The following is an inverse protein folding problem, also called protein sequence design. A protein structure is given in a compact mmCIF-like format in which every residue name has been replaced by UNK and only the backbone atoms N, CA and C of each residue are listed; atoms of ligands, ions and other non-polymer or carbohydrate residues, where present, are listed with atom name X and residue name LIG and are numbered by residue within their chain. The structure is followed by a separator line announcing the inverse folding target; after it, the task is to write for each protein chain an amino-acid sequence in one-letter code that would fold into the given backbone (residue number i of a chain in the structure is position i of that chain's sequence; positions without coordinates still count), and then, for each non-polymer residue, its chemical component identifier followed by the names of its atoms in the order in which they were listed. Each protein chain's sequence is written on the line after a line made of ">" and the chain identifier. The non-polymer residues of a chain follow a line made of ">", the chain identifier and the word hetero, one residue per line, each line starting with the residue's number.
data_IF_310029742302
#
_entry.id   IF_310029742302
#
_cell.length_a   1.000
_cell.length_b   1.000
_cell.length_c   1.000
_cell.angle_alpha   90.00
_cell.angle_beta   90.00
_cell.angle_gamma   90.00
#
_symmetry.space_group_name_H-M   'P 1'
#
loop_
_entity.id
_entity.type
_entity.pdbx_description
1 polymer ?
#
# COMPACT_ATOMS: atom_id res chain seq x y z
N UNK A 1 -0.27 13.05 18.92
CA UNK A 1 -1.57 12.35 19.37
C UNK A 1 -1.97 11.86 20.55
N UNK A 2 -1.11 12.36 21.70
CA UNK A 2 -0.84 11.78 22.95
C UNK A 2 -2.30 13.27 23.75
N UNK A 3 -1.66 14.87 23.10
CA UNK A 3 -2.62 15.38 23.02
C UNK A 3 -3.89 15.54 22.61
N UNK A 4 -4.50 14.54 22.01
CA UNK A 4 -5.55 14.31 20.33
C UNK A 4 -6.63 13.55 21.80
N UNK A 5 -5.56 12.15 22.61
CA UNK A 5 -6.17 11.76 23.56
C UNK A 5 -6.72 12.02 24.56
N UNK A 6 -5.49 13.28 25.10
CA UNK A 6 -6.28 14.09 26.28
C UNK A 6 -7.15 14.83 26.01
N UNK A 7 -7.32 15.22 24.88
CA UNK A 7 -8.34 16.08 24.37
C UNK A 7 -9.95 15.18 24.36
N UNK A 8 -10.15 14.40 23.73
CA UNK A 8 -11.28 12.96 23.65
C UNK A 8 -11.80 12.75 24.89
N UNK A 9 -10.24 12.55 25.82
CA UNK A 9 -10.46 11.77 27.85
C UNK A 9 -11.49 13.30 28.51
N UNK A 10 -10.97 14.25 27.83
CA UNK A 10 -11.47 15.30 28.61
C UNK A 10 -13.35 15.99 27.85
N UNK A 11 -13.38 15.91 26.60
CA UNK A 11 -14.39 16.03 26.10
C UNK A 11 -15.60 15.41 26.65
N UNK A 12 -15.13 13.96 27.54
CA UNK A 12 -16.33 12.88 28.29
C UNK A 12 -16.49 13.60 28.85
N UNK A 13 -16.11 14.32 29.80
CA UNK A 13 -16.64 15.39 31.12
C UNK A 13 -18.18 16.37 30.52
N UNK A 14 -17.26 16.37 29.14
CA UNK A 14 -18.99 17.30 29.17
C UNK A 14 -20.26 16.10 28.72
N UNK A 15 -19.86 15.70 28.29
CA UNK A 15 -21.02 13.95 27.83
C UNK A 15 -21.26 13.49 28.74
N UNK A 16 -22.00 14.45 30.09
CA UNK A 16 -22.92 13.74 31.10
C UNK A 16 -23.81 14.04 30.96
N UNK A 17 -24.70 12.76 32.17
CA UNK A 17 -25.94 12.27 32.16
C UNK A 17 -26.98 13.53 31.58
N UNK A 18 -26.84 14.51 32.34
CA UNK A 18 -27.47 15.59 32.48
C UNK A 18 -27.65 16.25 31.00
N UNK A 19 -26.82 16.39 30.05
CA UNK A 19 -26.90 16.90 28.83
C UNK A 19 -27.70 15.93 27.99
N UNK A 20 -27.68 14.51 28.51
CA UNK A 20 -27.71 13.02 27.64
C UNK A 20 -28.87 12.30 27.75
N UNK A 21 -29.82 13.55 28.53
CA UNK A 21 -31.00 12.97 28.98
C UNK A 21 -32.22 13.14 28.80
N UNK A 22 -33.59 12.70 29.08
CA UNK A 22 -35.10 13.28 29.16
C UNK A 22 -35.52 12.62 29.84
N UNK A 23 -36.51 13.78 30.45
CA UNK A 23 -37.37 12.71 31.65
C UNK A 23 -38.87 12.49 30.79
N UNK A 24 -39.46 11.59 32.01
CA UNK A 24 -40.83 11.33 30.76
C UNK A 24 -41.57 11.08 32.55
N UNK A 25 -42.89 12.02 32.35
CA UNK A 25 -43.84 12.11 33.31
C UNK A 25 -44.20 10.93 34.26
N UNK A 26 -44.06 10.64 35.37
CA UNK A 26 -44.27 9.02 36.10
C UNK A 26 -43.44 8.15 36.45
N UNK A 27 -42.10 8.37 35.10
CA UNK A 27 -41.95 6.84 34.81
C UNK A 27 -40.15 7.29 35.10
N UNK A 28 -39.88 8.72 35.10
CA UNK A 28 -38.56 9.04 35.69
C UNK A 28 -37.39 9.73 34.24
N UNK A 29 -36.07 9.74 34.96
CA UNK A 29 -35.24 10.38 33.72
C UNK A 29 -34.21 9.32 33.20
N UNK A 30 -34.20 9.40 31.41
CA UNK A 30 -33.50 8.27 31.10
C UNK A 30 -32.59 8.81 30.29
N UNK A 31 -31.73 8.30 29.73
CA UNK A 31 -30.39 8.66 28.83
C UNK A 31 -30.40 9.00 27.47
N UNK A 32 -30.48 9.81 26.65
CA UNK A 32 -30.57 9.55 25.13
C UNK A 32 -29.63 10.11 24.81
N UNK A 33 -28.46 9.50 24.68
CA UNK A 33 -27.41 10.36 23.39
C UNK A 33 -27.60 11.47 22.30
N UNK A 34 -26.90 12.49 22.46
CA UNK A 34 -27.37 13.64 21.58
C UNK A 34 -26.39 13.52 20.22
N UNK A 35 -26.13 14.33 19.53
CA UNK A 35 -25.60 14.49 18.34
C UNK A 35 -24.13 14.88 18.36
N UNK A 36 -23.81 15.56 19.32
CA UNK A 36 -22.55 15.75 19.88
C UNK A 36 -21.93 14.46 20.59
N UNK A 37 -22.81 13.59 21.45
CA UNK A 37 -21.97 12.63 21.94
C UNK A 37 -22.07 11.49 20.77
N UNK A 38 -22.92 11.46 19.98
CA UNK A 38 -22.49 10.73 18.84
C UNK A 38 -21.43 10.40 17.79
N UNK A 39 -21.42 11.99 17.86
CA UNK A 39 -20.00 12.38 17.28
C UNK A 39 -18.49 11.79 17.79
N UNK A 40 -18.71 12.52 18.95
CA UNK A 40 -17.94 12.32 20.02
C UNK A 40 -17.02 10.52 20.00
N UNK A 41 -18.46 9.45 19.83
CA UNK A 41 -18.39 8.11 20.08
C UNK A 41 -17.44 7.81 18.86
N UNK A 42 -18.33 7.82 17.62
CA UNK A 42 -17.56 7.55 16.48
C UNK A 42 -16.00 8.07 16.39
N UNK A 43 -15.87 9.59 16.49
CA UNK A 43 -14.33 9.75 16.70
C UNK A 43 -13.22 8.92 17.77
N UNK A 44 -14.10 8.47 18.65
CA UNK A 44 -13.11 7.39 19.40
C UNK A 44 -12.65 6.56 18.91
N UNK A 45 -13.99 5.95 18.44
CA UNK A 45 -13.95 4.54 17.59
C UNK A 45 -12.85 4.49 16.34
N UNK A 46 -13.24 5.15 15.20
CA UNK A 46 -12.38 5.88 14.46
C UNK A 46 -10.78 5.96 14.62
N UNK A 47 -10.56 6.71 15.85
CA UNK A 47 -8.99 6.79 16.86
C UNK A 47 -8.41 5.74 17.34
N UNK A 48 -9.06 5.19 18.10
CA UNK A 48 -8.07 3.62 18.49
C UNK A 48 -8.98 2.97 17.31
N UNK A 49 -9.69 2.82 16.08
CA UNK A 49 -9.24 1.51 14.85
C UNK A 49 -8.06 1.96 14.43
N UNK A 50 -8.25 3.11 13.61
CA UNK A 50 -6.85 4.01 12.33
C UNK A 50 -5.74 4.11 13.16
N UNK A 51 -5.47 4.20 14.63
CA UNK A 51 -3.96 4.06 15.40
C UNK A 51 -3.64 2.81 15.78
N UNK A 52 -4.37 1.94 16.08
CA UNK A 52 -4.27 0.96 17.07
C UNK A 52 -4.43 -0.56 16.76
N UNK A 53 -5.77 -0.58 15.50
CA UNK A 53 -6.36 -1.36 14.83
C UNK A 53 -6.81 -2.51 15.64
N UNK A 54 -8.07 -3.09 15.05
CA UNK A 54 -8.91 -4.75 15.75
C UNK A 54 -7.81 -5.17 16.98
N UNK A 55 -7.28 -5.36 16.60
CA UNK A 55 -6.16 -6.96 17.42
C UNK A 55 -5.69 -6.45 18.91
N UNK A 56 -6.05 -4.92 19.05
CA UNK A 56 -4.85 -4.32 20.18
C UNK A 56 -5.78 -3.99 21.31
N UNK A 57 -5.07 -4.02 22.50
CA UNK A 57 -5.91 -3.89 24.11
C UNK A 57 -6.87 -2.59 23.87
N UNK A 58 -6.90 -1.14 23.51
CA UNK A 58 -7.57 -0.56 23.39
C UNK A 58 -9.25 -0.79 23.02
N UNK A 59 -8.56 -1.63 21.63
CA UNK A 59 -9.66 -1.87 20.77
C UNK A 59 -10.60 -3.03 21.58
N UNK A 60 -10.47 -3.91 22.30
CA UNK A 60 -10.69 -5.00 22.83
C UNK A 60 -11.53 -4.41 24.20
N UNK A 61 -10.99 -3.31 24.58
CA UNK A 61 -11.82 -2.44 25.74
C UNK A 61 -13.32 -1.71 24.78
N UNK A 62 -12.62 -1.11 24.08
CA UNK A 62 -13.40 -0.51 23.15
C UNK A 62 -14.95 -1.67 22.54
N UNK A 63 -14.40 -2.79 22.07
CA UNK A 63 -15.78 -3.50 21.88
C UNK A 63 -16.90 -3.92 22.75
N UNK A 64 -16.19 -3.64 23.75
CA UNK A 64 -17.42 -4.18 24.96
C UNK A 64 -18.29 -2.97 25.27
N UNK A 65 -18.49 -1.81 24.71
CA UNK A 65 -18.78 -0.54 24.32
C UNK A 65 -20.40 -0.68 23.76
N UNK A 66 -21.36 -0.22 24.18
CA UNK A 66 -22.56 -0.44 23.77
C UNK A 66 -23.57 0.87 23.64
N UNK A 67 -23.13 1.55 22.25
CA UNK A 67 -23.91 2.09 21.64
C UNK A 67 -25.03 2.50 22.57
N UNK A 68 -26.35 1.45 22.32
CA UNK A 68 -27.46 1.48 23.05
C UNK A 68 -27.77 1.58 24.22
N UNK A 69 -27.17 0.73 25.18
CA UNK A 69 -26.84 1.84 26.68
C UNK A 69 -26.74 2.92 27.11
N UNK A 70 -26.62 3.74 26.03
CA UNK A 70 -26.30 5.36 26.08
C UNK A 70 -27.95 5.78 25.95
N UNK A 71 -28.72 5.36 25.70
CA UNK A 71 -30.62 5.41 25.11
C UNK A 71 -31.39 4.26 25.82
N UNK A 72 -31.98 5.60 26.47
CA UNK A 72 -33.41 4.82 27.66
C UNK A 72 -32.81 3.78 28.67
N UNK A 73 -31.55 4.24 29.20
CA UNK A 73 -31.60 3.64 30.54
C UNK A 73 -31.31 4.61 31.58
N UNK A 74 -31.09 4.39 32.60
CA UNK A 74 -30.58 5.04 33.97
C UNK A 74 -29.37 6.11 34.15
N UNK A 75 -28.80 6.47 34.60
CA UNK A 75 -27.44 7.76 34.43
C UNK A 75 -26.68 6.57 35.39
N UNK A 76 -26.83 5.49 36.33
CA UNK A 76 -25.89 4.83 36.62
C UNK A 76 -25.08 3.75 35.03
N UNK A 77 -26.23 3.38 34.74
CA UNK A 77 -26.04 2.17 33.30
C UNK A 77 -25.15 3.10 32.15
N UNK A 78 -25.76 4.45 32.13
CA UNK A 78 -24.99 5.52 31.39
C UNK A 78 -23.62 5.78 31.42
N UNK A 79 -23.24 6.50 32.35
CA UNK A 79 -21.97 6.80 33.27
C UNK A 79 -21.09 5.22 33.11
N UNK A 80 -21.91 4.16 33.34
CA UNK A 80 -20.82 2.68 33.35
C UNK A 80 -20.44 2.57 31.90
N UNK A 81 -21.45 2.93 30.80
CA UNK A 81 -21.12 2.43 29.29
C UNK A 81 -19.79 3.86 28.81
N UNK A 82 -20.13 4.79 29.17
CA UNK A 82 -19.14 6.01 28.53
C UNK A 82 -17.82 5.70 29.72
N UNK A 83 -17.75 5.06 30.51
CA UNK A 83 -16.44 4.84 31.52
C UNK A 83 -15.74 3.55 30.70
N UNK A 84 -16.23 2.53 29.69
CA UNK A 84 -15.57 1.71 29.22
C UNK A 84 -14.70 2.63 27.84
N UNK A 85 -15.43 3.78 26.93
CA UNK A 85 -14.87 4.64 26.10
C UNK A 85 -13.73 5.25 27.02
N UNK A 86 -13.67 6.13 27.92
CA UNK A 86 -12.94 6.53 28.68
C UNK A 86 -11.50 5.74 29.08
N UNK A 87 -11.84 3.74 29.29
CA UNK A 87 -10.85 3.39 29.70
C UNK A 87 -10.19 2.44 28.33
N UNK A 88 -10.68 2.57 27.18
CA UNK A 88 -9.78 2.25 26.17
C UNK A 88 -9.48 3.35 26.10
N UNK A 89 -9.35 4.86 25.84
CA UNK A 89 -8.89 5.84 25.26
C UNK A 89 -7.07 6.06 26.22
N UNK A 90 -7.92 5.80 27.66
CA UNK A 90 -6.65 5.71 28.74
C UNK A 90 -5.81 4.34 28.71
N UNK A 91 -5.94 3.24 27.69
CA UNK A 91 -4.87 2.31 27.17
C UNK A 91 -4.38 2.97 26.22
N UNK A 92 -4.88 3.55 25.63
CA UNK A 92 -4.04 4.32 24.21
C UNK A 92 -2.89 4.79 24.94
N UNK A 93 -2.70 5.84 25.58
CA UNK A 93 -1.95 6.59 26.45
C UNK A 93 -0.38 5.81 26.87
N UNK A 94 -0.40 4.30 27.29
CA UNK A 94 -0.25 3.50 27.71
C UNK A 94 0.93 2.14 26.63
N UNK A 95 0.07 2.61 25.26
CA UNK A 95 0.46 1.31 24.11
C UNK A 95 1.02 2.26 23.45
N UNK A 96 1.94 1.59 23.32
CA UNK A 96 2.52 2.56 21.62
C UNK A 96 1.56 1.99 20.43
N UNK A 97 1.05 3.25 19.71
CA UNK A 97 0.37 3.21 18.47
C UNK A 97 0.98 2.04 17.49
N UNK A 98 -0.07 1.34 16.15
CA UNK A 98 0.45 0.69 15.90
C UNK A 98 1.57 1.88 14.91
N UNK A 99 2.63 1.19 14.75
CA UNK A 99 3.65 2.18 13.58
C UNK A 99 2.53 2.06 12.14
N UNK A 100 2.06 3.05 11.99
CA UNK A 100 1.05 3.23 10.79
C UNK A 100 2.18 2.71 9.84
N UNK A 101 2.21 1.81 9.17
CA UNK A 101 2.84 1.45 8.24
C UNK A 101 2.54 2.61 7.28
N UNK A 102 3.51 3.40 6.88
CA UNK A 102 3.43 4.45 5.89
C UNK A 102 2.15 3.98 5.00
N UNK A 103 1.27 4.64 4.93
CA UNK A 103 0.51 4.99 4.00
C UNK A 103 1.46 5.30 2.97
N UNK A 104 1.80 4.72 2.18
CA UNK A 104 2.66 5.26 0.94
C UNK A 104 1.73 6.15 0.91
N UNK A 105 1.52 7.55 0.90
CA UNK A 105 0.72 8.64 0.36
C UNK A 105 1.19 8.11 -1.16
N UNK A 106 0.07 8.03 -1.75
CA UNK A 106 -0.14 7.85 -3.26
C UNK A 106 0.50 8.73 -3.75
N UNK A 107 1.72 8.74 -3.86
CA UNK A 107 2.84 9.71 -4.36
C UNK A 107 2.66 9.54 -5.41
N UNK A 108 1.63 10.75 -6.30
CA UNK A 108 1.46 10.10 -8.10
C UNK A 108 2.43 10.20 -8.47
N UNK A 109 2.30 8.99 -9.38
CA UNK A 109 3.16 8.45 -10.10
C UNK A 109 3.82 8.80 -10.85
N UNK A 110 4.91 9.11 -11.05
CA UNK A 110 5.65 9.96 -12.13
C UNK A 110 5.64 9.20 -13.75
N UNK A 111 4.19 9.52 -14.11
CA UNK A 111 4.00 9.03 -15.57
C UNK A 111 4.55 9.75 -16.96
N UNK A 112 6.40 10.29 -16.05
CA UNK A 112 6.75 10.77 -17.40
C UNK A 112 8.04 9.90 -17.33
N UNK A 113 8.61 8.78 -16.55
CA UNK A 113 9.50 8.08 -16.34
C UNK A 113 8.75 6.79 -16.10
N UNK A 114 9.78 5.84 -17.04
CA UNK A 114 9.67 4.07 -16.89
C UNK A 114 11.05 3.86 -16.17
N UNK A 115 10.85 2.74 -15.51
CA UNK A 115 11.71 2.14 -14.92
C UNK A 115 12.05 0.52 -15.55
N UNK A 116 13.27 0.70 -15.84
CA UNK A 116 13.98 -0.57 -16.56
C UNK A 116 14.98 -1.45 -16.06
N UNK A 117 14.18 -2.53 -15.30
CA UNK A 117 15.46 -3.84 -15.01
C UNK A 117 15.84 -4.64 -15.83
N UNK A 118 17.30 -4.39 -15.69
CA UNK A 118 17.67 -5.84 -16.75
C UNK A 118 18.97 -6.48 -16.03
N UNK A 119 19.47 -7.44 -16.69
CA UNK A 119 20.69 -8.33 -16.36
C UNK A 119 21.82 -7.67 -17.01
N UNK A 120 22.81 -8.47 -18.13
CA UNK A 120 23.47 -8.20 -18.78
C UNK A 120 23.73 -7.98 -20.13
N UNK A 121 22.58 -8.15 -20.93
CA UNK A 121 21.87 -7.67 -21.80
C UNK A 121 22.13 -6.60 -22.19
N UNK A 122 23.30 -5.88 -22.32
CA UNK A 122 23.50 -4.04 -22.85
C UNK A 122 22.87 -4.07 -24.25
N UNK A 123 22.69 -5.07 -25.07
CA UNK A 123 21.90 -4.57 -26.15
C UNK A 123 20.34 -4.14 -26.06
N UNK A 124 19.57 -4.79 -25.48
CA UNK A 124 18.51 -5.24 -25.66
C UNK A 124 17.69 -3.91 -24.35
N UNK A 125 18.67 -3.84 -23.70
CA UNK A 125 18.56 -2.63 -22.41
C UNK A 125 18.67 -0.94 -23.37
N UNK A 126 19.61 -1.08 -23.97
CA UNK A 126 19.52 0.29 -24.70
C UNK A 126 18.38 0.10 -25.89
N UNK A 127 18.13 -0.84 -26.94
CA UNK A 127 17.40 -1.07 -27.51
C UNK A 127 15.74 -0.49 -26.72
N UNK A 128 15.29 -1.01 -25.80
CA UNK A 128 14.49 -0.66 -24.76
C UNK A 128 14.15 0.63 -24.32
N UNK A 129 15.60 1.05 -23.82
CA UNK A 129 15.65 2.63 -23.29
C UNK A 129 15.34 3.69 -24.88
N UNK A 130 16.05 3.57 -25.33
CA UNK A 130 15.83 4.17 -27.22
C UNK A 130 14.18 4.42 -27.01
N UNK A 131 13.84 3.05 -27.21
CA UNK A 131 11.93 3.49 -28.01
C UNK A 131 11.45 4.08 -26.73
N UNK A 132 11.80 3.86 -25.20
CA UNK A 132 10.64 4.78 -24.31
C UNK A 132 11.36 6.29 -24.48
N UNK A 133 12.72 6.41 -25.09
CA UNK A 133 13.03 8.31 -25.14
C UNK A 133 12.01 8.63 -26.30
N UNK A 134 11.68 7.47 -27.47
CA UNK A 134 11.36 7.64 -28.60
C UNK A 134 9.79 8.40 -28.46
N UNK A 135 9.61 7.74 -27.28
CA UNK A 135 7.58 7.67 -27.16
C UNK A 135 7.53 9.17 -25.96
N UNK A 136 8.89 9.76 -26.34
CA UNK A 136 9.01 10.92 -25.45
C UNK A 136 8.71 10.80 -23.72
N UNK A 137 9.35 9.27 -23.04
CA UNK A 137 9.27 9.50 -21.93
C UNK A 137 10.76 9.44 -21.45
N UNK A 138 10.93 9.45 -20.11
CA UNK A 138 12.61 9.22 -19.89
C UNK A 138 12.93 7.87 -19.20
N UNK A 139 14.00 6.89 -19.68
CA UNK A 139 14.19 5.99 -19.35
C UNK A 139 14.79 5.87 -17.93
N UNK A 140 14.78 4.72 -16.71
CA UNK A 140 15.40 4.72 -15.73
C UNK A 140 16.17 3.49 -15.48
N UNK A 141 16.96 3.41 -16.04
CA UNK A 141 18.49 2.80 -15.56
C UNK A 141 19.03 2.76 -14.43
N UNK A 142 19.12 1.72 -12.95
CA UNK A 142 19.52 1.32 -12.18
C UNK A 142 21.25 1.61 -11.78
N UNK A 143 21.58 0.47 -13.04
CA UNK A 143 23.12 0.99 -13.10
C UNK A 143 23.70 2.52 -13.74
N UNK A 144 23.18 3.15 -14.09
CA UNK A 144 23.33 4.73 -15.12
C UNK A 144 23.32 5.59 -13.83
N UNK A 145 22.36 5.47 -12.40
CA UNK A 145 22.42 6.13 -11.47
C UNK A 145 23.47 6.32 -10.63
N UNK A 146 23.90 7.17 -10.02
CA UNK A 146 25.35 7.75 -9.39
C UNK A 146 25.33 6.58 -8.13
N UNK A 147 26.36 6.32 -7.16
CA UNK A 147 26.16 5.47 -6.17
C UNK A 147 26.15 5.99 -4.97
N UNK A 148 26.49 7.51 -5.17
CA UNK A 148 26.22 7.90 -3.63
C UNK A 148 26.14 7.61 -2.52
N UNK A 149 26.83 5.90 -2.29
CA UNK A 149 27.15 5.57 -1.38
C UNK A 149 25.69 4.73 -0.59
N UNK A 150 25.01 4.74 -1.86
CA UNK A 150 23.62 4.09 -1.24
C UNK A 150 23.65 2.66 -1.74
N UNK A 151 22.80 1.55 -1.15
CA UNK A 151 22.85 0.04 -1.39
C UNK A 151 22.18 0.36 -2.79
N UNK A 152 21.73 -1.36 -3.59
CA UNK A 152 20.92 -1.46 -4.09
C UNK A 152 19.18 -1.09 -4.03
N UNK A 153 18.88 -1.55 -2.79
CA UNK A 153 17.91 -1.20 -2.27
C UNK A 153 17.31 0.14 -2.44
N UNK A 154 18.02 0.86 -2.03
CA UNK A 154 18.17 2.49 -1.59
C UNK A 154 18.24 2.99 -2.69
N UNK A 155 18.23 2.73 -3.90
CA UNK A 155 18.83 3.31 -5.06
C UNK A 155 17.68 2.74 -6.09
N UNK A 156 16.73 1.75 -5.93
CA UNK A 156 15.60 1.00 -6.21
C UNK A 156 14.47 1.83 -5.80
N UNK A 157 14.19 2.26 -4.28
CA UNK A 157 13.67 2.88 -3.37
C UNK A 157 13.52 3.94 -4.24
N UNK A 158 14.67 5.13 -4.36
CA UNK A 158 14.88 6.27 -5.19
C UNK A 158 14.39 6.61 -5.96
N UNK A 159 14.36 5.79 -7.19
CA UNK A 159 14.08 5.75 -8.52
C UNK A 159 12.78 5.07 -8.70
N UNK A 160 12.12 4.04 -7.95
CA UNK A 160 11.10 3.57 -8.46
C UNK A 160 9.52 4.43 -7.88
N UNK A 161 9.67 5.88 -7.93
CA UNK A 161 8.40 6.74 -8.41
C UNK A 161 7.92 6.82 -9.24
N UNK A 162 7.46 5.89 -10.32
CA UNK A 162 7.60 5.83 -11.86
C UNK A 162 5.97 5.07 -11.56
N UNK A 163 5.43 5.56 -12.62
CA UNK A 163 4.11 4.69 -13.10
C UNK A 163 4.19 3.18 -13.77
N UNK A 164 5.56 3.03 -14.12
CA UNK A 164 5.50 1.59 -15.10
C UNK A 164 6.62 1.09 -14.89
N UNK A 165 7.49 0.00 -15.00
CA UNK A 165 8.34 -0.65 -14.63
C UNK A 165 8.20 -1.83 -15.87
N UNK A 166 9.39 -1.74 -16.72
CA UNK A 166 9.96 -3.17 -17.46
C UNK A 166 10.76 -4.06 -17.11
N UNK A 167 10.78 -4.84 -16.91
CA UNK A 167 11.66 -5.95 -16.91
C UNK A 167 12.07 -7.10 -18.06
N UNK A 168 13.65 -6.95 -17.66
CA UNK A 168 13.87 -7.91 -19.22
C UNK A 168 14.84 -9.24 -18.98
N UNK A 169 13.94 -10.00 -19.13
CA UNK A 169 13.79 -11.40 -19.09
C UNK A 169 15.12 -11.69 -20.28
N UNK A 170 16.21 -12.33 -19.86
CA UNK A 170 17.13 -12.52 -20.47
C UNK A 170 18.26 -13.56 -20.36
N UNK A 171 18.51 -14.49 -20.68
CA UNK A 171 19.63 -15.93 -20.56
C UNK A 171 20.81 -15.74 -20.05
N UNK A 172 21.16 -14.54 -18.94
CA UNK A 172 21.79 -14.30 -18.09
C UNK A 172 22.74 -15.18 -17.34
N UNK A 173 22.11 -15.92 -16.52
CA UNK A 173 22.38 -17.36 -15.79
C UNK A 173 21.57 -18.29 -16.28
N UNK A 174 22.46 -19.57 -15.67
CA UNK A 174 21.55 -21.29 -15.33
C UNK A 174 21.19 -21.53 -14.42
N UNK A 175 20.26 -22.23 -14.59
CA UNK A 175 19.24 -22.90 -13.39
C UNK A 175 18.83 -24.29 -13.85
N UNK A 176 18.68 -24.66 -12.33
CA UNK A 176 17.91 -25.89 -12.55
C UNK A 176 17.29 -26.36 -10.81
N UNK A 177 16.15 -26.93 -10.71
CA UNK A 177 15.77 -27.57 -9.45
C UNK A 177 16.85 -28.68 -8.96
N UNK A 178 17.40 -29.08 -7.64
CA UNK A 178 17.93 -29.91 -7.05
C UNK A 178 17.08 -31.07 -7.37
N UNK A 179 17.88 -32.10 -8.25
CA UNK A 179 17.22 -33.54 -8.73
C UNK A 179 18.19 -34.15 -9.15
N UNK A 180 18.09 -35.60 -9.06
CA UNK A 180 19.08 -36.32 -9.50
C UNK A 180 19.82 -36.16 -10.87
N UNK A 181 18.66 -35.77 -11.88
CA UNK A 181 19.11 -35.82 -13.13
C UNK A 181 19.03 -34.41 -13.66
N UNK A 182 19.50 -33.15 -13.20
CA UNK A 182 19.23 -31.45 -13.22
C UNK A 182 19.35 -31.36 -14.48
N UNK A 183 18.13 -30.77 -15.13
CA UNK A 183 17.83 -30.20 -16.60
C UNK A 183 18.02 -28.48 -16.25
N UNK A 184 19.44 -28.06 -16.94
CA UNK A 184 19.78 -26.74 -16.62
C UNK A 184 19.09 -25.90 -17.70
N UNK A 185 18.61 -25.05 -17.51
CA UNK A 185 17.17 -24.10 -18.00
C UNK A 185 18.16 -23.07 -18.39
N UNK A 186 18.19 -22.05 -19.15
CA UNK A 186 18.46 -20.67 -19.24
C UNK A 186 17.56 -19.39 -18.02
N UNK A 187 17.77 -19.07 -17.50
CA UNK A 187 17.20 -18.00 -16.55
C UNK A 187 17.45 -16.54 -16.80
N UNK A 188 16.71 -15.36 -16.16
CA UNK A 188 17.34 -14.23 -15.73
C UNK A 188 18.09 -13.90 -14.56
N UNK A 189 19.01 -13.20 -14.28
CA UNK A 189 19.39 -13.20 -13.45
C UNK A 189 18.61 -12.95 -11.75
N UNK A 190 19.42 -13.08 -10.61
CA UNK A 190 18.76 -13.57 -9.66
C UNK A 190 17.94 -12.04 -8.97
N UNK A 191 19.16 -10.73 -9.24
CA UNK A 191 18.91 -9.54 -8.78
C UNK A 191 17.22 -9.26 -10.03
N UNK A 192 17.63 -9.39 -11.03
CA UNK A 192 16.17 -8.90 -12.14
C UNK A 192 14.59 -9.75 -11.55
N UNK A 193 14.87 -10.74 -10.86
CA UNK A 193 13.85 -11.45 -10.41
C UNK A 193 13.26 -10.42 -9.27
N UNK A 194 14.17 -10.05 -8.09
CA UNK A 194 14.29 -9.74 -7.23
C UNK A 194 13.05 -8.58 -7.25
N UNK A 195 14.27 -7.73 -7.89
CA UNK A 195 13.62 -6.20 -8.92
C UNK A 195 12.21 -6.22 -9.60
N UNK A 196 11.99 -7.36 -10.00
CA UNK A 196 10.55 -7.78 -10.57
C UNK A 196 9.65 -7.72 -9.29
N UNK A 197 9.94 -8.63 -8.53
CA UNK A 197 9.07 -8.48 -7.50
C UNK A 197 8.84 -7.33 -6.54
N UNK A 198 10.03 -6.96 -6.27
CA UNK A 198 9.86 -5.16 -5.35
C UNK A 198 8.73 -4.28 -6.51
N UNK A 199 8.80 -4.65 -7.55
CA UNK A 199 8.07 -3.21 -8.67
C UNK A 199 6.77 -4.01 -8.54
N UNK A 200 6.52 -5.20 -8.64
CA UNK A 200 5.12 -5.53 -8.53
C UNK A 200 4.40 -5.22 -7.32
N UNK A 201 5.51 -4.89 -5.82
CA UNK A 201 4.77 -4.72 -4.91
C UNK A 201 4.32 -3.26 -4.31
N UNK A 202 5.50 -2.43 -5.31
CA UNK A 202 5.55 -1.27 -5.03
C UNK A 202 4.73 -0.48 -6.04
N UNK A 203 4.27 -0.81 -7.00
CA UNK A 203 3.68 0.13 -8.24
C UNK A 203 2.56 -0.84 -8.80
N UNK A 204 2.25 -2.09 -8.13
CA UNK A 204 1.21 -3.26 -9.03
C UNK A 204 1.35 -3.57 -10.12
N UNK A 205 1.16 -5.11 -10.21
CA UNK A 205 1.77 -5.92 -11.13
C UNK A 205 0.75 -5.84 -12.50
N UNK A 206 0.02 -4.89 -12.37
CA UNK A 206 -0.74 -4.33 -13.53
C UNK A 206 0.36 -3.28 -14.52
N UNK A 207 1.32 -2.64 -13.89
CA UNK A 207 2.32 -1.53 -14.25
C UNK A 207 3.42 -1.94 -14.43
N UNK A 208 3.50 -3.36 -14.42
CA UNK A 208 4.96 -4.32 -14.58
C UNK A 208 4.25 -4.58 -16.02
N UNK A 209 5.84 -5.03 -16.80
CA UNK A 209 6.05 -5.58 -18.15
C UNK A 209 7.25 -6.57 -18.30
N UNK A 210 7.17 -7.70 -18.25
CA UNK A 210 8.16 -8.39 -18.32
C UNK A 210 8.71 -8.84 -19.86
N UNK A 211 9.55 -7.94 -20.55
CA UNK A 211 9.97 -8.28 -21.96
C UNK A 211 11.02 -9.96 -21.65
N UNK A 212 10.37 -10.85 -22.47
CA UNK A 212 11.28 -11.97 -22.64
C UNK A 212 12.11 -12.63 -23.71
N UNK A 213 13.25 -12.52 -23.90
CA UNK A 213 14.67 -13.03 -24.95
C UNK A 213 14.66 -14.30 -24.76
N UNK A 214 14.06 -14.97 -25.99
CA UNK A 214 14.82 -16.43 -26.23
C UNK A 214 13.48 -17.32 -25.04
N UNK A 215 14.36 -18.18 -24.74
CA UNK A 215 13.97 -19.81 -24.20
C UNK A 215 14.07 -19.36 -22.45
N UNK A 216 13.60 -18.80 -21.78
CA UNK A 216 13.92 -18.13 -20.27
C UNK A 216 12.86 -18.96 -19.10
N UNK A 217 13.14 -19.40 -18.50
CA UNK A 217 12.98 -19.74 -17.03
C UNK A 217 11.88 -18.83 -16.55
N UNK A 218 10.49 -18.67 -16.50
CA UNK A 218 10.17 -17.87 -15.70
C UNK A 218 9.56 -17.84 -14.39
N UNK A 219 9.05 -17.52 -13.40
CA UNK A 219 8.48 -17.65 -12.24
C UNK A 219 6.79 -18.08 -12.77
N UNK A 220 6.23 -19.26 -11.86
CA UNK A 220 5.38 -19.49 -12.36
C UNK A 220 4.15 -19.06 -11.71
N UNK A 221 4.53 -18.55 -10.43
CA UNK A 221 2.99 -18.12 -9.75
C UNK A 221 2.62 -16.52 -9.55
N UNK A 222 3.74 -15.89 -10.09
CA UNK A 222 3.40 -14.48 -10.70
C UNK A 222 2.34 -14.82 -12.11
N UNK A 223 0.90 -14.56 -11.05
CA UNK A 223 -0.72 -14.56 -12.59
C UNK A 223 -0.71 -13.29 -12.58
N UNK A 224 -1.43 -12.72 -13.61
CA UNK A 224 -1.26 -11.51 -13.86
C UNK A 224 -0.03 -10.56 -14.28
N UNK A 225 0.98 -10.73 -14.29
CA UNK A 225 2.07 -9.92 -15.02
C UNK A 225 2.09 -9.77 -16.57
N UNK A 226 2.32 -9.37 -17.34
CA UNK A 226 2.21 -9.26 -19.19
C UNK A 226 3.67 -9.81 -19.46
N UNK A 227 3.95 -11.00 -19.85
CA UNK A 227 5.35 -11.10 -20.38
C UNK A 227 4.83 -11.08 -21.76
N UNK A 228 5.99 -10.23 -22.60
CA UNK A 228 5.99 -10.06 -24.19
C UNK A 228 7.23 -10.71 -24.68
N UNK A 229 7.11 -11.57 -25.72
CA UNK A 229 8.65 -12.02 -26.26
C UNK A 229 8.94 -10.39 -27.42
N UNK A 230 10.39 -10.55 -26.99
CA UNK A 230 11.16 -10.02 -28.06
C UNK A 230 11.57 -10.47 -29.97
N UNK A 231 10.79 -11.55 -29.55
CA UNK A 231 10.95 -11.81 -31.16
C UNK A 231 9.39 -11.86 -31.97
N UNK A 232 8.46 -11.17 -30.87
CA UNK A 232 7.17 -10.39 -32.01
C UNK A 232 6.95 -8.96 -31.60
N UNK A 233 6.60 -8.31 -32.38
CA UNK A 233 5.93 -6.96 -32.26
C UNK A 233 6.03 -6.31 -30.68
N UNK A 234 6.94 -6.21 -29.79
CA UNK A 234 7.11 -6.01 -28.60
C UNK A 234 7.25 -4.56 -28.24
N UNK A 235 7.40 -4.06 -29.04
CA UNK A 235 7.33 -1.88 -29.28
C UNK A 235 5.63 -1.95 -29.32
N UNK A 236 4.77 -2.29 -29.76
CA UNK A 236 3.25 -2.14 -30.35
C UNK A 236 2.68 -2.57 -28.69
N UNK A 237 3.18 -3.62 -27.97
CA UNK A 237 2.71 -4.32 -27.47
C UNK A 237 2.86 -3.73 -26.30
N UNK A 238 4.05 -3.30 -25.78
CA UNK A 238 4.33 -2.16 -24.50
C UNK A 238 4.00 -0.98 -24.84
N UNK A 239 3.56 -0.42 -25.85
CA UNK A 239 3.00 0.85 -25.75
C UNK A 239 1.72 1.11 -25.41
N UNK A 240 0.89 -0.47 -25.74
CA UNK A 240 -0.58 -0.30 -25.41
C UNK A 240 -0.32 -0.61 -23.63
N UNK A 241 0.32 -1.07 -22.87
CA UNK A 241 0.33 -1.49 -21.53
C UNK A 241 1.09 -0.18 -21.03
N UNK A 242 1.55 0.80 -21.25
CA UNK A 242 2.03 2.07 -21.19
C UNK A 242 0.54 2.88 -21.11
N UNK A 243 -0.10 2.89 -21.77
CA UNK A 243 -1.45 3.45 -22.23
C UNK A 243 -2.56 2.94 -21.31
N UNK A 244 -2.45 1.86 -21.19
CA UNK A 244 -3.65 0.74 -20.29
C UNK A 244 -2.47 1.63 -18.38
N UNK A 245 -1.61 1.83 -18.27
CA UNK A 245 -0.91 2.17 -16.99
C UNK A 245 -1.20 3.92 -16.89
N UNK A 246 -1.80 4.62 -17.71
CA UNK A 246 -2.00 5.54 -18.02
C UNK A 246 -1.28 7.03 -18.26
N UNK A 247 -0.18 6.50 -19.27
CA UNK A 247 0.97 7.18 -19.92
C UNK A 247 -0.01 8.01 -21.39
N UNK A 248 0.69 8.83 -21.37
CA UNK A 248 -0.05 9.68 -23.00
C UNK A 248 0.96 9.66 -23.78
N UNK A 249 0.34 8.21 -24.92
CA UNK A 249 1.40 7.47 -25.53
C UNK A 249 0.93 8.28 -27.17
N UNK A 250 1.64 8.64 -27.96
CA UNK A 250 1.54 8.67 -29.35
C UNK A 250 1.53 7.73 -30.08
N UNK A 251 1.12 6.73 -30.42
CA UNK A 251 0.52 5.63 -31.32
C UNK A 251 1.65 5.61 -32.74
N UNK A 252 1.55 7.08 -33.31
CA UNK A 252 2.35 6.31 -34.46
C UNK A 252 4.01 7.04 -34.41
N UNK A 253 4.32 6.73 -33.27
CA UNK A 253 5.90 6.83 -32.74
C UNK A 253 6.39 5.89 -32.69
N UNK A 254 5.63 4.36 -32.30
CA UNK A 254 5.32 3.30 -32.29
C UNK A 254 6.15 2.33 -33.54
N UNK A 255 5.48 3.23 -34.89
CA UNK A 255 6.14 2.68 -35.60
C UNK A 255 7.62 2.73 -36.55
#
# INVERSE_FOLDING_TARGET
>A
MKEKIESLIQEATEHNFEKNSYSESGLGTFSRAGVEMQSWVAECEDFILSNYGKNSAPWRIFERFDIRHLNDYHAHEFELEKTKLVSALTACLRITPKEKKKQIATQELDLTKVFIVHGHDDLLKNEVARFIEKLGLKAIILHEQASSGNTIIEKIEENSNVGFGIVLYTPCDIGTKKEENPNMQPRARQNVVFEHGYLIGKIGRRNVCALVKGNVEKPNDISGVVYVSTQEEWRLSLAKELRNSGYDIDMNLVI
#
